data_IF_400977056490
#
_entry.id   IF_400977056490
#
_cell.length_a   1.000
_cell.length_b   1.000
_cell.length_c   1.000
_cell.angle_alpha   90.00
_cell.angle_beta   90.00
_cell.angle_gamma   90.00
#
_symmetry.space_group_name_H-M   'P 1'
#
loop_
_entity.id
_entity.type
_entity.pdbx_description
1 polymer ?
#
# COMPACT_ATOMS: atom_id res chain seq x y z
N UNK A 1 -18.17 -14.44 11.15
CA UNK A 1 -18.06 -13.69 11.40
C UNK A 1 -16.32 -13.52 11.53
N UNK A 2 -15.50 -12.68 10.76
CA UNK A 2 -13.97 -12.58 10.62
C UNK A 2 -13.43 -11.41 11.68
N UNK A 3 -13.04 -11.87 12.03
CA UNK A 3 -13.02 -10.84 13.11
C UNK A 3 -11.49 -9.95 12.48
N UNK A 4 -12.10 -8.92 11.95
CA UNK A 4 -10.77 -7.46 11.43
C UNK A 4 -10.03 -7.54 12.66
N UNK A 5 -9.00 -6.88 12.37
CA UNK A 5 -7.81 -7.01 13.86
C UNK A 5 -8.14 -5.20 13.84
N UNK A 6 -8.57 -5.32 15.54
CA UNK A 6 -8.37 -4.01 16.28
C UNK A 6 -7.05 -3.41 16.44
N UNK A 7 -5.88 -3.86 16.13
CA UNK A 7 -4.67 -3.29 16.42
C UNK A 7 -4.35 -3.15 14.66
N UNK A 8 -3.23 -1.92 14.49
CA UNK A 8 -2.91 -1.78 13.34
C UNK A 8 -1.53 -2.96 13.21
N UNK A 9 -0.88 -3.00 12.16
CA UNK A 9 -0.35 -3.92 11.86
C UNK A 9 0.95 -3.36 11.66
N UNK A 10 2.44 -4.21 12.49
CA UNK A 10 3.84 -3.22 12.22
C UNK A 10 3.96 -4.19 11.44
N UNK A 11 5.15 -3.22 10.26
CA UNK A 11 6.45 -3.94 9.25
C UNK A 11 7.57 -4.33 9.95
N UNK A 12 7.45 -3.93 11.25
CA UNK A 12 9.36 -4.28 11.68
C UNK A 12 9.83 -5.67 11.26
N UNK A 13 9.23 -6.73 11.32
CA UNK A 13 9.70 -7.87 10.92
C UNK A 13 10.48 -7.58 9.05
N UNK A 14 9.62 -6.74 8.61
CA UNK A 14 10.38 -7.38 7.28
C UNK A 14 11.06 -5.53 6.42
N UNK A 15 11.39 -4.79 7.41
CA UNK A 15 11.55 -3.21 7.13
C UNK A 15 13.00 -3.38 6.53
N UNK A 16 13.88 -4.58 6.80
CA UNK A 16 15.66 -4.93 6.32
C UNK A 16 15.20 -5.08 4.84
N UNK A 17 14.30 -6.19 4.36
CA UNK A 17 14.34 -6.04 2.47
C UNK A 17 13.26 -5.31 2.16
N UNK A 18 12.32 -4.62 2.69
CA UNK A 18 11.11 -3.95 2.05
C UNK A 18 11.26 -3.77 0.92
N UNK A 19 12.23 -2.70 0.37
CA UNK A 19 12.40 -1.86 -1.00
C UNK A 19 12.56 -2.40 -1.94
N UNK A 20 13.89 -3.66 -1.95
CA UNK A 20 14.40 -5.02 -2.54
C UNK A 20 12.82 -5.94 -3.04
N UNK A 21 11.96 -5.86 -2.68
CA UNK A 21 10.97 -6.77 -2.39
C UNK A 21 9.98 -5.96 -3.34
N UNK A 22 9.76 -4.73 -3.56
CA UNK A 22 8.76 -3.53 -3.49
C UNK A 22 9.24 -2.38 -4.77
N UNK A 23 9.90 -3.13 -5.45
CA UNK A 23 10.37 -2.28 -6.54
C UNK A 23 11.41 -1.09 -6.42
N UNK A 24 11.68 -0.81 -5.47
CA UNK A 24 12.57 0.35 -4.93
C UNK A 24 12.34 1.36 -5.91
N UNK A 25 13.38 2.36 -6.05
CA UNK A 25 13.02 4.01 -6.61
C UNK A 25 12.36 3.71 -7.70
N UNK A 26 12.26 2.78 -9.07
CA UNK A 26 11.41 2.63 -9.87
C UNK A 26 10.33 3.18 -9.73
N UNK A 27 9.42 2.01 -8.93
CA UNK A 27 8.01 2.39 -8.19
C UNK A 27 7.96 3.44 -7.33
N UNK A 28 8.96 4.23 -6.94
CA UNK A 28 8.82 5.53 -6.19
C UNK A 28 8.53 6.33 -7.48
N UNK A 29 9.28 6.67 -8.75
CA UNK A 29 9.10 7.50 -9.72
C UNK A 29 7.38 7.09 -10.37
N UNK A 30 6.85 6.02 -10.55
CA UNK A 30 5.89 5.53 -11.06
C UNK A 30 4.74 5.83 -10.38
N UNK A 31 4.76 5.82 -8.80
CA UNK A 31 3.30 6.47 -7.74
C UNK A 31 3.64 7.76 -7.96
N UNK A 32 4.42 8.88 -8.38
CA UNK A 32 4.40 9.91 -7.97
C UNK A 32 3.60 10.75 -9.80
N UNK A 33 3.98 9.31 -10.38
CA UNK A 33 3.17 10.12 -11.97
C UNK A 33 1.71 9.58 -11.72
N UNK A 34 1.13 8.53 -10.98
CA UNK A 34 -0.01 8.17 -10.79
C UNK A 34 -0.88 9.05 -9.63
N UNK A 35 0.15 9.64 -8.79
CA UNK A 35 -0.18 10.98 -7.65
C UNK A 35 -0.58 12.54 -8.46
N UNK A 36 0.21 12.51 -9.18
CA UNK A 36 -0.08 13.66 -9.60
C UNK A 36 -1.02 14.37 -9.89
N UNK A 37 -1.69 13.96 -10.91
CA UNK A 37 -3.57 14.60 -11.00
C UNK A 37 -4.48 14.68 -9.78
N UNK A 38 -3.79 14.04 -8.86
CA UNK A 38 -4.74 14.22 -7.67
C UNK A 38 -4.25 14.92 -6.24
N UNK A 39 -2.83 15.36 -6.56
CA UNK A 39 -2.37 16.29 -5.58
C UNK A 39 -2.76 17.64 -6.01
N UNK A 40 -2.66 18.15 -4.65
CA UNK A 40 -3.04 20.14 -4.72
C UNK A 40 -1.71 20.82 -3.92
N UNK A 41 -1.64 22.40 -4.52
CA UNK A 41 -0.42 22.60 -4.36
C UNK A 41 0.14 22.36 -2.62
N UNK A 42 1.15 22.18 -1.82
CA UNK A 42 1.41 22.99 -0.69
C UNK A 42 1.96 21.19 0.10
N UNK A 43 2.09 20.83 1.25
CA UNK A 43 2.43 20.15 1.86
C UNK A 43 1.96 18.79 1.85
N UNK A 44 2.43 17.83 1.98
CA UNK A 44 1.69 16.52 1.90
C UNK A 44 2.55 15.34 2.93
N UNK A 45 1.58 14.82 3.57
CA UNK A 45 1.72 13.95 4.60
C UNK A 45 1.55 12.42 4.08
N UNK A 46 2.28 11.47 4.19
CA UNK A 46 2.33 9.91 3.59
C UNK A 46 1.84 9.58 5.25
N UNK A 47 0.58 8.60 5.03
CA UNK A 47 0.46 7.81 6.15
C UNK A 47 0.95 6.48 6.05
N UNK A 48 1.49 5.92 7.26
CA UNK A 48 2.56 4.62 6.62
C UNK A 48 3.16 4.79 5.94
N UNK A 49 4.06 5.80 6.02
CA UNK A 49 5.27 6.29 4.92
C UNK A 49 6.22 4.95 4.26
N UNK A 50 6.23 3.64 5.44
CA UNK A 50 6.58 2.59 5.34
C UNK A 50 8.67 3.53 5.11
N UNK A 51 9.37 2.68 4.17
CA UNK A 51 10.88 3.02 4.44
C UNK A 51 10.90 4.30 3.32
N UNK A 52 10.05 5.16 3.06
CA UNK A 52 10.11 6.72 2.92
C UNK A 52 10.05 6.45 1.12
N UNK A 53 10.03 5.48 0.08
CA UNK A 53 10.26 5.77 -0.96
C UNK A 53 9.55 6.48 -1.97
N UNK A 54 8.36 6.37 -1.65
CA UNK A 54 7.55 7.37 -2.55
C UNK A 54 7.32 8.97 -2.05
N UNK A 55 7.56 9.35 -0.60
CA UNK A 55 7.78 10.59 -0.06
C UNK A 55 9.09 11.08 -0.44
N UNK A 56 9.96 10.07 -0.83
CA UNK A 56 11.29 10.50 -1.08
C UNK A 56 11.54 10.96 -2.43
N UNK A 57 10.47 10.29 -3.53
CA UNK A 57 10.73 10.35 -5.13
C UNK A 57 9.68 11.63 -5.25
N UNK A 58 9.01 12.03 -3.66
CA UNK A 58 7.89 13.30 -4.43
C UNK A 58 8.68 14.31 -3.75
N UNK A 59 9.96 14.12 -3.12
CA UNK A 59 10.52 15.43 -2.57
C UNK A 59 11.68 14.91 -3.42
N UNK A 60 12.41 14.52 -4.64
CA UNK A 60 13.00 14.67 -5.68
C UNK A 60 12.54 15.22 -6.42
N UNK A 61 10.94 15.33 -6.97
CA UNK A 61 10.13 16.44 -7.45
C UNK A 61 9.55 17.52 -7.15
N UNK A 62 10.00 18.15 -5.95
CA UNK A 62 10.18 19.45 -5.55
C UNK A 62 8.63 19.79 -4.72
N UNK A 63 8.49 18.43 -4.27
CA UNK A 63 7.25 18.68 -3.24
C UNK A 63 7.62 18.31 -1.93
N UNK A 64 7.12 18.94 -0.83
CA UNK A 64 6.99 19.32 0.46
C UNK A 64 6.53 17.76 1.08
N UNK A 65 7.57 16.67 1.39
CA UNK A 65 6.41 15.25 1.69
C UNK A 65 7.35 15.63 3.20
N UNK A 66 6.27 14.71 4.35
CA UNK A 66 6.65 14.60 5.87
C UNK A 66 5.97 13.15 5.68
N UNK A 67 6.39 12.43 6.80
CA UNK A 67 5.82 11.13 6.70
C UNK A 67 5.54 10.40 8.01
N UNK A 68 4.41 9.66 8.37
CA UNK A 68 4.26 8.90 9.58
C UNK A 68 4.07 7.88 9.69
N UNK A 69 4.41 6.19 10.40
CA UNK A 69 4.67 5.40 10.57
C UNK A 69 4.57 4.37 11.49
N UNK A 70 3.85 3.11 12.08
CA UNK A 70 3.97 2.90 13.38
C UNK A 70 4.95 1.73 13.70
N UNK A 71 5.54 1.66 12.51
CA UNK A 71 6.66 0.97 12.72
C UNK A 71 8.19 1.68 12.87
N UNK A 72 8.58 1.74 14.33
CA UNK A 72 9.87 2.66 14.31
C UNK A 72 11.28 2.39 13.39
N UNK A 73 10.94 1.29 13.23
CA UNK A 73 12.37 0.20 12.41
C UNK A 73 11.92 1.18 10.98
N UNK A 74 10.29 1.07 10.37
CA UNK A 74 10.15 1.73 8.93
C UNK A 74 10.36 3.45 8.82
N UNK A 75 10.11 3.67 9.98
CA UNK A 75 10.44 5.25 10.30
C UNK A 75 11.98 5.68 10.36
N UNK A 76 12.30 4.90 10.82
CA UNK A 76 14.17 4.97 10.70
C UNK A 76 15.04 4.98 9.70
N UNK A 77 14.13 4.08 8.88
CA UNK A 77 14.39 4.19 7.09
C UNK A 77 14.06 5.35 6.21
N UNK A 78 12.93 5.43 6.39
CA UNK A 78 12.06 6.82 6.17
C UNK A 78 12.97 8.13 6.67
N UNK A 79 13.43 7.97 8.01
CA UNK A 79 13.93 9.29 8.06
C UNK A 79 15.72 9.06 7.46
N UNK A 80 16.20 7.99 6.91
CA UNK A 80 17.62 8.20 6.23
C UNK A 80 17.38 8.91 4.69
N UNK A 81 16.30 9.36 4.16
CA UNK A 81 15.69 9.91 2.80
C UNK A 81 15.44 10.90 3.06
N UNK A 82 14.51 10.98 4.19
CA UNK A 82 13.35 12.43 4.29
C UNK A 82 14.09 13.73 5.69
N UNK A 83 14.99 13.39 6.17
CA UNK A 83 15.66 13.56 7.62
C UNK A 83 14.36 14.07 8.78
N UNK A 84 14.73 14.87 8.86
CA UNK A 84 13.55 14.73 10.20
C UNK A 84 12.04 15.27 10.11
N UNK A 85 11.62 15.11 9.07
CA UNK A 85 10.32 15.23 8.18
C UNK A 85 8.99 13.86 8.06
N UNK A 86 10.06 13.22 9.54
CA UNK A 86 9.07 11.58 9.61
C UNK A 86 8.93 11.41 11.51
N UNK A 87 7.93 11.45 11.55
CA UNK A 87 7.56 11.04 12.76
C UNK A 87 7.23 8.96 12.98
N UNK A 88 6.88 8.99 14.07
CA UNK A 88 6.46 7.36 14.19
C UNK A 88 5.25 7.94 15.33
N UNK A 89 3.92 7.08 14.76
CA UNK A 89 3.04 7.46 14.68
C UNK A 89 1.51 6.49 14.44
N UNK A 90 0.33 6.58 15.14
CA UNK A 90 -0.60 5.67 14.46
C UNK A 90 -1.15 6.60 13.31
N UNK A 91 -1.88 5.99 12.49
CA UNK A 91 -2.96 6.92 11.51
C UNK A 91 -4.24 6.64 12.16
N UNK A 92 -4.46 7.20 13.57
CA UNK A 92 -5.74 6.80 14.14
C UNK A 92 -5.51 8.07 15.03
N UNK A 93 -4.69 8.14 15.52
CA UNK A 93 -3.59 9.22 16.50
C UNK A 93 -2.83 10.09 16.00
N UNK A 94 -2.88 11.06 14.82
CA UNK A 94 -1.61 11.47 14.16
C UNK A 94 -0.76 12.57 15.00
N UNK A 95 0.18 12.43 15.29
CA UNK A 95 1.19 13.42 15.78
C UNK A 95 1.58 14.86 15.26
N UNK A 96 0.09 15.05 14.53
CA UNK A 96 0.27 16.26 13.69
C UNK A 96 -0.71 17.28 13.90
N UNK A 97 -0.82 18.82 14.35
CA UNK A 97 -1.82 19.50 14.07
C UNK A 97 -2.68 19.63 13.19
N UNK A 98 -4.44 19.99 13.61
CA UNK A 98 -5.66 20.57 12.87
C UNK A 98 -4.93 21.25 11.57
N UNK A 99 -5.52 20.93 10.80
CA UNK A 99 -5.41 22.00 9.18
C UNK A 99 -4.03 22.49 8.68
N UNK A 100 -3.17 21.59 8.84
CA UNK A 100 -1.70 21.95 8.79
C UNK A 100 -0.87 20.89 7.72
N UNK A 101 -1.57 20.05 6.79
CA UNK A 101 -1.13 19.77 5.41
C UNK A 101 -2.13 20.02 4.22
N UNK A 102 -1.77 19.82 2.73
CA UNK A 102 -2.38 20.11 1.98
C UNK A 102 -3.04 18.74 1.25
N UNK A 103 -1.94 17.58 1.71
CA UNK A 103 -2.33 16.46 1.28
C UNK A 103 -2.22 15.28 2.07
N UNK A 104 -3.13 14.47 1.96
CA UNK A 104 -3.07 13.24 3.09
C UNK A 104 -3.02 12.06 2.10
N UNK A 105 -2.02 11.09 2.13
CA UNK A 105 -2.03 10.12 1.17
C UNK A 105 -1.58 8.60 1.97
N UNK A 106 -2.32 7.66 1.81
CA UNK A 106 -2.36 6.42 2.18
C UNK A 106 -2.33 5.57 1.00
N UNK A 107 -1.13 5.48 0.69
CA UNK A 107 -0.24 4.07 -0.06
C UNK A 107 -0.24 2.74 0.20
N UNK A 108 -1.29 2.17 0.39
CA UNK A 108 -1.75 0.73 0.86
C UNK A 108 -1.28 0.30 2.25
N UNK A 109 -1.89 1.48 3.05
CA UNK A 109 -1.90 1.58 4.03
C UNK A 109 -3.07 1.04 4.63
N UNK A 110 -4.27 1.34 4.51
CA UNK A 110 -5.58 1.58 4.66
C UNK A 110 -5.73 -0.28 5.32
N UNK A 111 -5.02 -1.05 4.62
CA UNK A 111 -5.93 -2.71 5.41
C UNK A 111 -4.93 -2.85 6.05
N UNK A 112 -3.79 -2.49 6.81
CA UNK A 112 -3.16 -2.75 7.93
C UNK A 112 -3.69 -1.74 9.11
N UNK A 113 -4.52 -0.80 8.96
CA UNK A 113 -4.53 -0.07 10.55
C UNK A 113 -5.88 0.14 10.64
N UNK A 114 -6.33 -0.75 11.59
CA UNK A 114 -7.19 -1.45 12.55
C UNK A 114 -8.24 -0.98 12.50
N UNK A 115 -8.92 0.50 12.67
CA UNK A 115 -9.68 1.37 12.15
C UNK A 115 -9.50 2.04 11.21
N UNK A 116 -10.26 1.82 10.00
CA UNK A 116 -10.17 2.68 8.91
C UNK A 116 -10.71 4.42 9.07
N UNK A 117 -12.36 4.63 9.69
CA UNK A 117 -13.42 5.30 10.15
C UNK A 117 -12.21 6.30 11.09
N UNK A 118 -11.46 5.83 12.16
CA UNK A 118 -10.67 6.51 12.77
C UNK A 118 -9.24 7.28 12.03
N UNK A 119 -8.90 6.55 10.82
CA UNK A 119 -7.46 6.84 10.09
C UNK A 119 -8.04 8.00 9.28
N UNK A 120 -9.36 7.66 9.00
CA UNK A 120 -9.90 8.89 7.88
C UNK A 120 -10.17 10.20 8.71
N UNK A 121 -10.88 10.47 9.59
CA UNK A 121 -11.45 11.06 10.43
C UNK A 121 -9.81 11.57 10.76
N UNK A 122 -9.02 11.42 10.98
CA UNK A 122 -7.70 12.47 11.79
C UNK A 122 -7.10 12.96 10.30
N UNK A 123 -7.21 11.88 9.61
CA UNK A 123 -6.91 12.80 8.10
C UNK A 123 -7.67 13.72 7.49
N UNK A 124 -8.79 14.10 7.80
CA UNK A 124 -9.87 15.07 8.15
C UNK A 124 -9.35 15.98 8.94
N UNK A 125 -9.28 15.48 9.95
CA UNK A 125 -8.37 16.57 10.98
C UNK A 125 -6.93 17.39 10.69
N UNK A 126 -6.41 16.71 10.14
CA UNK A 126 -4.83 17.14 9.81
C UNK A 126 -5.14 18.17 8.24
N UNK A 127 -5.56 17.95 7.52
CA UNK A 127 -5.66 18.51 5.63
C UNK A 127 -6.62 20.12 6.18
N UNK A 128 -6.39 20.91 5.26
CA UNK A 128 -6.83 21.84 5.09
C UNK A 128 -7.86 21.98 4.48
N UNK A 129 -8.92 22.88 4.67
CA UNK A 129 -9.85 23.63 3.94
C UNK A 129 -9.38 22.93 2.07
N UNK A 130 -10.12 22.63 1.22
CA UNK A 130 -9.89 22.25 0.00
C UNK A 130 -8.62 21.64 -0.49
N UNK A 131 -8.22 20.27 0.75
CA UNK A 131 -7.28 19.93 0.68
C UNK A 131 -8.01 18.57 0.31
N UNK A 132 -6.89 17.75 0.01
CA UNK A 132 -7.11 16.14 -0.91
C UNK A 132 -6.69 14.73 0.14
N UNK A 133 -7.60 13.79 0.55
CA UNK A 133 -6.94 12.87 1.28
C UNK A 133 -7.20 11.71 -0.40
N UNK A 134 -5.78 11.12 -0.76
CA UNK A 134 -5.87 10.48 -1.25
C UNK A 134 -5.46 8.60 -0.99
N UNK A 135 -5.85 7.81 -0.95
CA UNK A 135 -5.63 6.22 -0.77
C UNK A 135 -6.11 5.52 -2.16
N UNK A 136 -4.81 4.54 -2.10
CA UNK A 136 -4.70 3.79 -3.15
C UNK A 136 -4.54 2.52 -2.32
N UNK A 137 -5.49 1.68 -2.47
CA UNK A 137 -6.12 0.29 -1.88
C UNK A 137 -6.41 -0.50 -2.62
N UNK A 138 -7.11 -1.50 -2.03
CA UNK A 138 -7.22 -2.78 -2.50
C UNK A 138 -6.20 -3.42 -3.02
N UNK A 139 -6.35 -4.92 -3.92
CA UNK A 139 -5.39 -5.25 -4.61
C UNK A 139 -5.36 -5.24 -5.97
N UNK A 140 -4.03 -5.33 -6.40
CA UNK A 140 -3.78 -4.84 -8.45
C UNK A 140 -4.55 -5.83 -8.59
N UNK A 141 -5.48 -4.95 -9.33
CA UNK A 141 -6.02 -5.41 -10.94
C UNK A 141 -5.15 -5.85 -11.80
N UNK A 142 -5.18 -6.93 -12.87
CA UNK A 142 -3.80 -7.31 -13.19
C UNK A 142 -4.11 -8.28 -14.58
N UNK A 143 -3.80 -7.89 -15.52
CA UNK A 143 -3.76 -8.70 -16.83
C UNK A 143 -3.48 -10.28 -16.44
N UNK A 144 -4.76 -11.43 -17.04
CA UNK A 144 -4.08 -12.67 -17.16
C UNK A 144 -2.94 -12.93 -17.58
N UNK A 145 -2.07 -13.66 -16.88
CA UNK A 145 -0.96 -14.13 -17.64
C UNK A 145 -0.62 -15.88 -16.63
N UNK A 146 0.59 -16.15 -17.47
CA UNK A 146 0.71 -17.73 -16.81
C UNK A 146 1.39 -17.69 -15.37
N UNK A 147 2.04 -16.32 -15.23
CA UNK A 147 2.30 -16.20 -13.46
C UNK A 147 0.61 -16.42 -12.85
N UNK A 148 0.12 -15.56 -12.91
CA UNK A 148 -1.47 -15.51 -12.29
C UNK A 148 -2.38 -16.74 -11.87
N UNK A 149 -2.01 -17.83 -13.50
CA UNK A 149 -2.52 -19.03 -13.87
C UNK A 149 -1.99 -19.92 -12.30
N UNK A 150 -0.25 -19.73 -12.44
CA UNK A 150 0.58 -19.93 -11.98
C UNK A 150 0.29 -19.86 -10.21
N UNK A 151 -0.22 -18.59 -9.70
CA UNK A 151 -0.54 -18.43 -8.48
C UNK A 151 -2.23 -19.13 -7.74
N UNK A 152 -2.94 -19.45 -8.88
CA UNK A 152 -4.16 -19.93 -8.77
C UNK A 152 -4.49 -20.30 -7.52
N UNK A 153 -3.76 -21.30 -6.73
CA UNK A 153 -3.78 -21.95 -5.19
C UNK A 153 -3.82 -20.99 -4.28
N UNK A 154 -3.16 -19.54 -4.45
CA UNK A 154 -3.21 -18.71 -3.08
C UNK A 154 -4.21 -17.60 -3.50
N UNK A 155 -5.51 -18.23 -4.10
CA UNK A 155 -6.53 -16.86 -4.44
C UNK A 155 -7.60 -17.29 -3.56
N UNK A 156 -7.69 -18.94 -2.79
CA UNK A 156 -8.38 -19.39 -1.98
C UNK A 156 -7.94 -18.52 -0.40
N UNK A 157 -7.16 -18.14 -0.44
CA UNK A 157 -6.22 -17.57 0.75
C UNK A 157 -6.91 -15.90 0.41
N UNK A 158 -6.84 -15.22 -0.90
CA UNK A 158 -6.45 -13.97 -1.10
C UNK A 158 -8.43 -13.47 -0.65
N UNK A 159 -9.56 -14.48 -1.39
CA UNK A 159 -10.55 -14.05 -1.79
C UNK A 159 -12.00 -14.31 -0.46
N UNK A 160 -10.83 -15.26 0.06
CA UNK A 160 -11.51 -15.39 1.57
C UNK A 160 -11.35 -14.50 2.80
N UNK A 161 -10.22 -13.75 2.88
CA UNK A 161 -9.97 -12.61 3.40
C UNK A 161 -10.87 -11.40 2.93
N UNK A 162 -11.76 -10.92 3.94
CA UNK A 162 -12.72 -9.64 3.90
C UNK A 162 -11.47 -8.44 4.16
N UNK A 163 -11.10 -8.14 2.43
CA UNK A 163 -10.28 -6.71 2.88
C UNK A 163 -10.86 -5.21 3.62
N UNK A 164 -10.51 -4.67 4.69
CA UNK A 164 -11.26 -3.55 4.99
C UNK A 164 -11.25 -2.11 4.33
N UNK A 165 -10.44 -2.34 3.87
CA UNK A 165 -10.36 -1.41 2.19
C UNK A 165 -11.02 -1.40 0.98
N UNK A 166 -12.70 -1.53 1.31
CA UNK A 166 -13.18 -1.59 0.10
C UNK A 166 -13.98 -0.03 -0.30
N UNK A 167 -14.18 -0.39 -1.43
CA UNK A 167 -14.85 0.98 -1.79
C UNK A 167 -16.17 1.65 -0.85
N UNK A 168 -16.15 0.58 -0.46
CA UNK A 168 -18.07 0.64 0.17
C UNK A 168 -17.85 1.02 2.10
N UNK A 169 -16.48 0.37 2.16
CA UNK A 169 -16.08 1.33 3.50
C UNK A 169 -15.33 2.62 4.04
N UNK A 170 -14.70 2.33 2.49
CA UNK A 170 -14.08 3.89 2.47
C UNK A 170 -14.76 5.05 1.85
N UNK A 171 -15.88 5.09 1.10
CA UNK A 171 -16.78 6.16 1.33
C UNK A 171 -17.48 6.22 2.32
N UNK A 172 -18.17 4.91 2.89
CA UNK A 172 -18.46 5.37 4.09
C UNK A 172 -17.98 5.77 5.66
N UNK A 173 -16.82 5.21 5.85
CA UNK A 173 -15.81 6.00 6.49
C UNK A 173 -15.48 7.70 6.18
N UNK A 174 -15.44 8.08 4.79
CA UNK A 174 -15.06 9.80 4.42
C UNK A 174 -16.14 10.20 4.49
N UNK A 175 -17.45 10.23 4.50
CA UNK A 175 -18.65 11.06 4.65
C UNK A 175 -18.49 11.21 6.51
N UNK A 176 -18.51 9.86 6.67
CA UNK A 176 -18.38 9.95 8.40
C UNK A 176 -17.28 11.07 9.27
N UNK A 177 -16.19 11.02 8.20
CA UNK A 177 -14.53 11.86 8.49
C UNK A 177 -15.06 13.66 7.99
N UNK A 178 -16.30 13.64 7.44
CA UNK A 178 -17.08 15.00 6.96
C UNK A 178 -15.77 15.48 5.79
N UNK A 179 -15.71 13.96 5.01
CA UNK A 179 -14.98 14.37 4.07
C UNK A 179 -15.91 14.23 2.45
N UNK A 180 -15.69 14.56 1.27
CA UNK A 180 -16.28 14.80 0.34
C UNK A 180 -15.83 13.92 -0.84
N UNK A 181 -16.38 12.47 -1.27
CA UNK A 181 -15.79 11.76 -2.72
C UNK A 181 -15.44 12.10 -3.64
N UNK A 182 -14.30 13.15 -4.56
CA UNK A 182 -14.10 13.38 -5.48
C UNK A 182 -14.00 12.32 -6.69
N UNK A 183 -13.09 11.19 -6.35
CA UNK A 183 -12.90 10.35 -7.48
C UNK A 183 -12.80 8.51 -6.72
N UNK A 184 -13.64 8.01 -7.39
CA UNK A 184 -13.27 6.54 -7.14
C UNK A 184 -13.05 5.58 -8.64
N UNK A 185 -11.92 5.43 -8.74
CA UNK A 185 -11.89 4.37 -9.96
C UNK A 185 -10.27 3.78 -10.03
N UNK A 186 -9.70 3.78 -11.00
CA UNK A 186 -8.13 2.77 -11.56
C UNK A 186 -7.41 4.14 -12.16
N UNK A 187 -6.35 3.36 -11.52
CA UNK A 187 -4.94 4.21 -12.10
C UNK A 187 -5.08 3.59 -13.80
N UNK A 188 -4.04 4.63 -14.22
CA UNK A 188 -3.30 4.19 -15.47
C UNK A 188 -3.02 2.63 -15.55
N UNK A 189 -2.78 1.76 -15.76
CA UNK A 189 -2.19 0.37 -15.95
C UNK A 189 -0.94 0.49 -16.40
N UNK A 190 -0.20 0.32 -15.69
CA UNK A 190 1.12 -0.12 -15.77
C UNK A 190 1.97 -1.35 -16.02
N UNK A 191 3.06 -1.59 -17.29
CA UNK A 191 3.72 -2.65 -17.40
C UNK A 191 4.83 -3.34 -16.25
N UNK A 192 4.51 -4.23 -15.86
CA UNK A 192 5.24 -4.86 -14.88
C UNK A 192 6.06 -6.08 -15.51
N UNK A 193 7.00 -6.01 -15.37
CA UNK A 193 8.56 -7.43 -15.77
C UNK A 193 8.30 -8.05 -14.35
N UNK A 194 8.08 -9.18 -14.65
CA UNK A 194 8.52 -10.49 -13.58
C UNK A 194 8.88 -11.70 -13.88
N UNK A 195 9.59 -12.31 -13.39
CA UNK A 195 9.99 -14.05 -13.74
C UNK A 195 9.20 -14.59 -12.91
N UNK A 196 8.62 -16.17 -13.33
CA UNK A 196 8.35 -16.84 -12.69
C UNK A 196 9.38 -17.22 -11.04
N UNK A 197 10.46 -17.30 -11.21
CA UNK A 197 11.24 -17.37 -10.11
C UNK A 197 11.37 -16.45 -9.33
N UNK A 198 11.23 -14.82 -9.87
CA UNK A 198 11.09 -13.78 -8.80
C UNK A 198 10.37 -14.00 -8.10
N UNK A 199 8.82 -14.37 -8.59
CA UNK A 199 7.49 -14.52 -7.68
C UNK A 199 7.47 -15.40 -6.94
N UNK A 200 8.59 -16.46 -7.46
CA UNK A 200 8.37 -17.75 -6.40
C UNK A 200 8.86 -17.39 -5.19
N UNK A 201 10.13 -16.42 -5.18
CA UNK A 201 11.20 -15.94 -4.29
C UNK A 201 10.21 -15.15 -3.53
N UNK A 202 9.37 -14.49 -3.83
CA UNK A 202 8.86 -13.03 -3.18
C UNK A 202 7.60 -14.16 -2.13
N UNK A 203 6.72 -15.14 -2.71
CA UNK A 203 6.17 -16.18 -2.09
C UNK A 203 6.72 -16.42 -1.00
N UNK A 204 7.74 -17.35 -1.31
CA UNK A 204 8.98 -18.13 -0.45
C UNK A 204 9.53 -17.31 0.94
N UNK A 205 9.68 -16.19 0.60
CA UNK A 205 10.41 -15.03 1.96
C UNK A 205 8.60 -14.22 2.37
N UNK A 206 7.56 -14.69 2.05
CA UNK A 206 6.58 -14.08 2.38
C UNK A 206 6.38 -12.42 2.59
N UNK A 207 6.33 -11.94 1.34
CA UNK A 207 6.37 -10.66 1.01
C UNK A 207 5.51 -10.27 1.17
N UNK A 208 4.17 -10.36 0.94
CA UNK A 208 3.08 -10.30 1.18
C UNK A 208 2.53 -10.70 2.36
N UNK A 209 1.97 -9.19 2.84
CA UNK A 209 1.35 -9.31 4.22
C UNK A 209 0.17 -10.92 4.38
N UNK A 210 -0.68 -11.19 3.78
CA UNK A 210 -2.01 -11.95 3.68
C UNK A 210 -0.94 -13.57 4.07
N UNK A 211 0.35 -13.58 3.28
CA UNK A 211 1.09 -14.93 3.76
C UNK A 211 2.22 -15.40 5.39
N UNK A 212 1.60 -13.71 5.86
CA UNK A 212 2.13 -13.53 7.67
C UNK A 212 1.16 -14.58 8.21
N UNK A 213 0.01 -14.63 8.36
CA UNK A 213 -0.22 -15.25 9.01
C UNK A 213 -1.17 -16.22 8.64
N UNK A 214 -0.44 -17.05 7.72
CA UNK A 214 -0.52 -19.34 6.89
C UNK A 214 0.41 -19.66 7.81
N UNK A 215 -0.82 -20.81 8.85
CA UNK A 215 0.12 -21.31 9.75
C UNK A 215 0.28 -22.76 8.52
N UNK A 216 0.93 -23.81 9.16
CA UNK A 216 1.38 -24.84 8.16
C UNK A 216 0.59 -25.49 7.19
N UNK A 217 -0.29 -25.67 7.98
CA UNK A 217 -1.73 -26.64 6.68
C UNK A 217 -1.46 -25.73 5.49
N UNK A 218 -2.35 -24.37 5.92
CA UNK A 218 -2.49 -23.29 4.80
C UNK A 218 -1.39 -23.12 4.24
N UNK A 219 -0.11 -23.29 4.32
CA UNK A 219 1.25 -22.73 3.63
C UNK A 219 1.06 -24.04 2.78
N UNK A 220 0.95 -25.30 3.31
CA UNK A 220 1.17 -26.43 2.28
C UNK A 220 0.18 -26.29 1.59
N UNK A 221 -1.11 -26.39 1.64
CA UNK A 221 -2.76 -26.47 0.91
C UNK A 221 -2.47 -25.38 -0.49
N UNK A 222 -1.68 -24.29 0.01
CA UNK A 222 -1.74 -23.17 -0.75
C UNK A 222 -0.52 -22.40 -1.37
N UNK A 223 0.28 -22.01 -0.23
CA UNK A 223 1.94 -21.85 -0.95
C UNK A 223 2.35 -22.58 -1.81
N UNK A 224 2.43 -24.03 -1.22
CA UNK A 224 3.52 -24.76 -1.87
C UNK A 224 3.24 -25.39 -3.17
N UNK A 225 1.60 -25.40 -3.76
CA UNK A 225 1.38 -25.66 -5.06
C UNK A 225 1.29 -24.48 -5.99
N UNK A 226 1.53 -23.40 -5.64
CA UNK A 226 1.71 -22.20 -6.42
C UNK A 226 3.30 -22.13 -6.44
N UNK A 227 4.21 -22.11 -5.49
CA UNK A 227 5.73 -22.29 -5.88
C UNK A 227 6.06 -23.35 -6.52
N UNK A 228 5.31 -24.29 -6.54
CA UNK A 228 5.96 -25.67 -7.56
C UNK A 228 5.05 -25.18 -9.04
N UNK A 229 3.84 -24.76 -9.41
CA UNK A 229 3.80 -24.31 -10.49
C UNK A 229 4.47 -23.25 -11.34
N UNK A 230 5.02 -21.76 -10.21
CA UNK A 230 5.62 -21.06 -10.59
C UNK A 230 6.90 -21.52 -10.88
N UNK A 231 7.40 -22.54 -10.90
CA UNK A 231 9.22 -23.19 -10.75
C UNK A 231 8.80 -24.20 -12.51
N UNK A 232 7.94 -24.47 -12.36
CA UNK A 232 7.74 -25.58 -13.78
C UNK A 232 7.01 -24.81 -14.86
N UNK A 233 7.07 -23.33 -14.67
CA UNK A 233 7.13 -22.40 -16.14
C UNK A 233 8.39 -22.69 -16.97
N UNK A 234 7.67 -22.64 -18.25
CA UNK A 234 9.34 -22.77 -19.28
C UNK A 234 9.95 -21.19 -19.02
N UNK A 235 10.85 -21.27 -19.07
CA UNK A 235 11.69 -20.68 -19.15
C UNK A 235 11.55 -19.49 -17.71
N UNK A 236 12.23 -20.48 -16.47
CA UNK A 236 11.36 -19.51 -15.31
C UNK A 236 12.41 -18.08 -14.67
N UNK A 237 13.46 -18.23 -15.42
CA UNK A 237 13.92 -16.38 -15.44
C UNK A 237 13.64 -15.53 -16.42
N UNK A 238 12.94 -16.03 -17.39
CA UNK A 238 12.84 -15.28 -18.29
C UNK A 238 10.99 -14.19 -17.79
N UNK A 239 11.60 -12.57 -17.65
CA UNK A 239 10.11 -11.76 -16.88
C UNK A 239 9.30 -11.98 -18.03
N UNK A 240 8.01 -12.21 -17.73
CA UNK A 240 6.99 -11.98 -18.56
C UNK A 240 5.91 -10.11 -18.01
N UNK A 241 5.40 -10.02 -19.39
CA UNK A 241 5.42 -8.78 -18.82
C UNK A 241 3.87 -8.28 -18.76
N UNK A 242 3.72 -7.71 -18.01
CA UNK A 242 1.88 -7.60 -17.92
C UNK A 242 1.66 -6.34 -17.30
N UNK A 243 0.09 -5.95 -17.41
CA UNK A 243 -0.02 -4.97 -16.71
C UNK A 243 -0.95 -4.77 -16.12
N UNK A 244 -0.85 -3.71 -14.76
CA UNK A 244 -1.61 -3.98 -13.21
C UNK A 244 -2.04 -2.46 -13.59
N UNK A 245 -3.22 -2.30 -12.90
CA UNK A 245 -3.91 -1.13 -11.88
C UNK A 245 -4.09 -1.09 -11.29
N UNK A 246 -4.08 0.17 -10.50
CA UNK A 246 -4.49 0.07 -8.61
C UNK A 246 -6.19 0.68 -7.98
N UNK A 247 -6.76 0.30 -7.54
CA UNK A 247 -7.91 1.41 -6.97
C UNK A 247 -6.99 2.71 -6.62
N UNK A 248 -8.13 4.08 -6.48
CA UNK A 248 -7.61 4.80 -5.97
C UNK A 248 -8.87 5.76 -5.68
N UNK A 249 -8.96 5.88 -4.69
CA UNK A 249 -10.02 6.97 -4.02
C UNK A 249 -9.87 8.19 -3.56
N UNK A 250 -9.97 9.42 -3.78
CA UNK A 250 -9.72 10.77 -3.30
C UNK A 250 -11.14 11.47 -2.68
N UNK A 251 -10.70 12.27 -1.56
CA UNK A 251 -11.59 12.97 -0.99
C UNK A 251 -11.18 14.37 -0.83
N UNK A 252 -11.71 15.01 -0.87
CA UNK A 252 -11.90 16.39 -0.26
C UNK A 252 -12.58 17.24 0.98
N UNK A 253 -11.56 17.88 1.46
CA UNK A 253 -12.61 18.06 2.76
C UNK A 253 -13.13 19.59 2.76
#
# INVERSE_FOLDING_TARGET
MTNLPTESVSFDRVAHRYDETRGGAKRGAEMVADLAPWLVPGAILEVGVGTGLISAALADAGRTALGVDISPLMAARARARLGPRVAVGDARALPVHDACVDNVLFVWALHVVGDIPAALAEAGRVIREGGHVIAFHGGPDAERSDLSDAMAPLNGIRLNRARPDTDVALASAGERAGLTMRHNGWTTAWPIDQSPNQVAEQIASRVWSYLWRLDDDAWQAHAVPALENLRALPEPDRPRRYHQRHRVTVFTR
#
